data_IF_355129654540
#
_entry.id   IF_355129654540
#
_cell.length_a   1.000
_cell.length_b   1.000
_cell.length_c   1.000
_cell.angle_alpha   90.00
_cell.angle_beta   90.00
_cell.angle_gamma   90.00
#
_symmetry.space_group_name_H-M   'P 1'
#
loop_
_entity.id
_entity.type
_entity.pdbx_description
1 polymer ?
#
# COMPACT_ATOMS: atom_id res chain seq x y z
N UNK A 1 4.77 17.90 1.08
CA UNK A 1 5.86 18.31 -0.13
C UNK A 1 5.16 18.24 -1.42
N UNK A 2 5.60 18.30 -2.52
CA UNK A 2 5.14 18.26 -3.75
C UNK A 2 5.24 16.62 -4.48
N UNK A 3 4.29 16.56 -4.98
CA UNK A 3 4.21 15.00 -5.17
C UNK A 3 5.07 14.65 -6.29
N UNK A 4 5.60 15.35 -7.31
CA UNK A 4 6.37 15.21 -8.12
C UNK A 4 7.80 14.90 -7.74
N UNK A 5 8.54 14.89 -6.58
CA UNK A 5 9.22 14.65 -5.85
C UNK A 5 9.17 13.20 -5.32
N UNK A 6 8.05 12.52 -5.04
CA UNK A 6 7.95 10.99 -4.40
C UNK A 6 7.52 10.28 -6.15
N UNK A 7 6.85 10.73 -7.25
CA UNK A 7 6.84 10.26 -8.36
C UNK A 7 8.10 9.97 -9.43
N UNK A 8 9.40 11.34 -8.98
CA UNK A 8 10.71 11.13 -9.13
C UNK A 8 11.39 9.67 -8.87
N UNK A 9 10.76 9.59 -7.18
CA UNK A 9 11.30 7.83 -6.51
C UNK A 9 10.95 6.86 -6.82
N UNK A 10 9.31 7.24 -7.14
CA UNK A 10 9.07 5.60 -7.60
C UNK A 10 9.33 5.03 -9.17
N UNK A 11 10.06 6.11 -10.30
CA UNK A 11 10.46 6.00 -11.15
C UNK A 11 11.99 5.77 -11.30
N UNK A 12 12.97 6.08 -10.38
CA UNK A 12 14.24 5.66 -9.97
C UNK A 12 13.82 4.48 -9.52
N UNK A 13 12.69 3.68 -8.78
CA UNK A 13 12.78 2.63 -8.22
C UNK A 13 12.33 1.23 -9.23
N UNK A 14 11.67 1.62 -10.21
CA UNK A 14 10.99 1.14 -11.25
C UNK A 14 12.43 1.09 -12.08
N UNK A 15 13.09 2.21 -12.57
CA UNK A 15 14.26 1.75 -13.41
C UNK A 15 15.72 0.96 -12.74
N UNK A 16 15.39 0.40 -11.30
CA UNK A 16 16.68 0.05 -10.45
C UNK A 16 16.12 -1.52 -11.15
N UNK A 17 17.36 -2.35 -10.80
CA UNK A 17 17.03 -3.74 -10.56
C UNK A 17 17.56 -4.49 -9.45
N UNK A 18 18.86 -3.30 -8.72
CA UNK A 18 19.48 -3.69 -7.62
C UNK A 18 19.01 -4.00 -6.35
N UNK A 19 18.44 -4.09 -5.70
CA UNK A 19 17.85 -4.50 -4.18
C UNK A 19 18.52 -3.30 -3.48
N UNK A 20 20.29 -3.20 -3.26
CA UNK A 20 20.33 -2.65 -2.69
C UNK A 20 20.42 -1.22 -2.76
N UNK A 21 20.34 -0.54 -3.91
CA UNK A 21 20.23 0.44 -4.25
C UNK A 21 19.08 1.04 -4.40
N UNK A 22 17.71 -0.29 -4.49
CA UNK A 22 16.51 0.21 -4.34
C UNK A 22 16.38 0.90 -2.42
N UNK A 23 17.22 0.34 -1.94
CA UNK A 23 17.21 0.64 -0.17
C UNK A 23 17.71 1.90 -0.41
N UNK A 24 18.66 2.17 -0.75
CA UNK A 24 19.45 3.08 -0.77
C UNK A 24 18.53 4.53 -1.22
N UNK A 25 18.08 4.21 -2.25
CA UNK A 25 17.20 5.23 -2.62
C UNK A 25 15.82 5.41 -1.69
N UNK A 26 15.40 5.16 -1.12
CA UNK A 26 14.02 4.84 -0.49
C UNK A 26 14.95 5.37 1.41
N UNK A 27 16.34 5.24 1.50
CA UNK A 27 16.39 4.77 3.00
C UNK A 27 17.03 7.11 2.82
N UNK A 28 17.38 7.82 1.58
CA UNK A 28 17.74 8.27 1.37
C UNK A 28 16.51 9.75 1.57
N UNK A 29 15.48 9.08 0.72
CA UNK A 29 13.94 9.54 0.36
C UNK A 29 13.33 9.61 2.29
N UNK A 30 13.57 8.85 3.07
CA UNK A 30 12.75 9.07 4.33
C UNK A 30 13.38 9.63 4.92
N UNK A 31 14.75 10.18 4.90
CA UNK A 31 15.41 11.11 5.93
C UNK A 31 14.87 12.63 5.60
N UNK A 32 14.39 12.69 4.79
CA UNK A 32 13.61 13.68 4.37
C UNK A 32 12.46 13.89 4.35
N UNK A 33 11.27 13.94 4.92
CA UNK A 33 10.14 13.08 4.83
C UNK A 33 9.41 13.39 6.36
N UNK A 34 8.24 14.10 6.45
CA UNK A 34 7.88 13.94 7.69
C UNK A 34 7.04 12.85 8.35
N UNK A 35 8.09 12.52 9.62
CA UNK A 35 6.73 11.27 10.22
C UNK A 35 5.95 10.88 9.33
N UNK A 36 4.74 11.83 9.52
CA UNK A 36 3.14 11.94 9.63
C UNK A 36 2.98 11.55 7.70
N UNK A 37 4.01 12.14 7.04
CA UNK A 37 3.36 11.73 5.57
C UNK A 37 4.55 10.26 5.01
N UNK A 38 5.80 9.91 5.60
CA UNK A 38 5.87 8.88 5.36
C UNK A 38 5.05 7.47 5.52
N UNK A 39 4.13 7.67 6.53
CA UNK A 39 3.49 6.32 6.72
C UNK A 39 2.83 6.39 5.18
N UNK A 40 1.72 7.84 4.78
CA UNK A 40 0.76 7.53 3.46
C UNK A 40 1.92 7.19 2.61
N UNK A 41 3.04 7.59 2.61
CA UNK A 41 3.90 7.57 1.11
C UNK A 41 4.14 5.97 1.07
N UNK A 42 4.69 5.40 2.10
CA UNK A 42 4.48 3.42 2.13
C UNK A 42 3.37 3.32 2.00
N UNK A 43 2.36 3.05 1.85
CA UNK A 43 1.24 3.29 1.22
C UNK A 43 0.91 3.08 0.26
N UNK A 44 0.82 4.29 -0.61
CA UNK A 44 0.89 4.73 -1.76
C UNK A 44 2.26 3.92 -2.73
N UNK A 45 3.34 3.53 -1.62
CA UNK A 45 4.38 2.47 -3.14
C UNK A 45 3.55 1.28 -3.25
N UNK A 46 3.00 0.80 -2.51
CA UNK A 46 2.47 -0.23 -3.13
C UNK A 46 0.34 -0.33 -3.62
N UNK A 47 0.45 1.16 -3.81
CA UNK A 47 -1.03 1.52 -4.59
C UNK A 47 -2.43 1.33 -3.54
N UNK A 48 -2.43 1.88 -2.61
CA UNK A 48 -2.79 1.82 -1.48
C UNK A 48 -3.16 3.09 -0.33
N UNK A 49 -4.02 3.03 -0.11
CA UNK A 49 -4.48 4.82 1.40
C UNK A 49 -4.06 4.07 3.02
N UNK A 50 -3.94 2.58 2.99
CA UNK A 50 -4.23 2.02 4.16
C UNK A 50 -3.78 0.81 4.19
N UNK A 51 -3.27 0.03 4.97
CA UNK A 51 -2.38 -1.58 5.40
C UNK A 51 -3.41 -2.63 4.77
N UNK A 52 -3.21 -3.44 4.45
CA UNK A 52 -3.47 -4.36 3.74
C UNK A 52 -4.38 -5.44 4.26
N UNK A 53 -4.67 -5.41 5.94
CA UNK A 53 -6.06 -5.42 6.83
C UNK A 53 -7.10 -4.40 6.72
N UNK A 54 -7.29 -3.31 6.02
CA UNK A 54 -8.10 -2.26 5.93
C UNK A 54 -9.12 -2.91 4.35
N UNK A 55 -10.60 -2.84 4.85
CA UNK A 55 -11.32 -3.36 3.97
C UNK A 55 -11.80 -2.70 2.71
N UNK A 56 -11.32 -1.62 2.67
CA UNK A 56 -11.42 -0.02 1.37
C UNK A 56 -10.21 -0.48 0.80
N UNK A 57 -10.85 -0.69 -0.64
CA UNK A 57 -10.33 -0.67 -1.59
C UNK A 57 -10.25 0.43 -2.56
N UNK A 58 -9.22 1.25 -2.87
CA UNK A 58 -9.09 2.82 -3.97
C UNK A 58 -9.58 2.30 -5.46
N UNK A 59 -9.49 0.81 -5.42
CA UNK A 59 -9.16 0.44 -7.39
C UNK A 59 -10.39 1.08 -7.89
N UNK A 60 -10.33 1.64 -8.78
CA UNK A 60 -11.13 2.59 -10.01
C UNK A 60 -10.92 0.99 -11.63
N UNK A 61 -11.73 1.14 -12.22
CA UNK A 61 -11.90 0.04 -13.57
C UNK A 61 -11.00 0.62 -14.71
N UNK A 62 -10.35 0.37 -15.41
CA UNK A 62 -9.33 0.80 -16.32
C UNK A 62 -10.08 1.75 -18.00
N UNK A 63 -11.62 0.92 -17.64
CA UNK A 63 -12.40 1.99 -18.77
C UNK A 63 -12.75 3.27 -17.93
N UNK A 64 -12.97 3.55 -16.38
CA UNK A 64 -13.12 4.58 -15.74
C UNK A 64 -11.68 5.61 -15.90
N UNK A 65 -10.41 5.28 -15.53
CA UNK A 65 -9.76 5.88 -15.78
C UNK A 65 -9.08 6.63 -16.96
N UNK A 66 -9.21 5.22 -18.22
CA UNK A 66 -9.02 5.90 -19.64
C UNK A 66 -10.06 7.23 -20.10
N UNK A 67 -11.17 7.18 -19.79
CA UNK A 67 -12.24 8.22 -19.72
C UNK A 67 -11.68 9.48 -18.87
N UNK A 68 -11.38 9.04 -17.63
CA UNK A 68 -10.54 10.73 -17.15
C UNK A 68 -9.30 11.04 -17.97
N UNK A 69 -8.38 9.66 -18.39
CA UNK A 69 -7.36 10.59 -19.44
C UNK A 69 -7.89 11.54 -20.57
N UNK A 70 -8.71 10.89 -21.26
CA UNK A 70 -9.33 11.28 -22.46
C UNK A 70 -10.18 12.98 -22.27
N UNK A 71 -10.61 12.97 -20.91
CA UNK A 71 -11.58 14.72 -20.53
C UNK A 71 -10.44 14.98 -20.11
N UNK A 72 -9.20 15.32 -19.73
CA UNK A 72 -7.99 16.07 -19.54
C UNK A 72 -7.21 16.20 -20.51
N UNK A 73 -6.81 15.41 -21.42
CA UNK A 73 -5.51 15.15 -22.32
C UNK A 73 -5.97 16.06 -23.41
N UNK A 74 -7.28 16.32 -23.57
CA UNK A 74 -8.20 17.26 -25.09
C UNK A 74 -8.13 16.34 -26.33
N UNK A 75 -7.68 15.02 -25.96
CA UNK A 75 -7.69 13.68 -26.88
C UNK A 75 -9.20 12.71 -26.81
N UNK A 76 -9.51 12.36 -28.54
CA UNK A 76 -10.31 11.55 -28.05
C UNK A 76 -10.69 10.50 -27.20
N UNK A 77 -11.67 9.84 -26.70
CA UNK A 77 -11.80 8.51 -26.44
C UNK A 77 -10.59 7.48 -26.97
N UNK A 78 -11.21 7.14 -28.49
CA UNK A 78 -10.60 6.13 -29.32
C UNK A 78 -9.08 6.42 -29.22
N UNK A 79 -8.29 7.29 -29.33
CA UNK A 79 -6.65 8.16 -29.45
C UNK A 79 -5.96 7.30 -28.23
N UNK A 80 -7.12 7.14 -27.03
CA UNK A 80 -6.52 6.51 -25.66
C UNK A 80 -6.73 5.02 -25.80
N UNK A 81 -7.89 4.36 -26.14
CA UNK A 81 -8.23 3.26 -26.46
C UNK A 81 -7.42 2.45 -27.34
N UNK A 82 -6.52 2.90 -28.92
CA UNK A 82 -5.68 3.00 -29.21
C UNK A 82 -4.16 2.72 -28.62
N UNK A 83 -4.04 3.63 -28.05
CA UNK A 83 -2.88 3.60 -26.84
C UNK A 83 -2.77 2.61 -25.92
N UNK A 84 -4.22 2.29 -25.28
CA UNK A 84 -4.54 1.68 -24.38
C UNK A 84 -3.88 0.37 -24.98
N UNK A 85 -4.54 -0.42 -26.44
CA UNK A 85 -4.69 -1.31 -26.72
C UNK A 85 -2.18 -1.63 -27.12
N UNK A 86 -2.08 -0.97 -27.43
CA UNK A 86 -0.54 -0.63 -27.50
C UNK A 86 0.17 -1.05 -26.19
N UNK A 87 0.40 -0.27 -25.12
CA UNK A 87 0.82 -0.03 -23.48
C UNK A 87 0.11 -0.96 -22.67
N UNK A 88 -0.76 -1.39 -22.70
CA UNK A 88 -1.49 -2.26 -21.53
C UNK A 88 -1.34 -2.00 -20.07
N UNK A 89 -0.61 -0.48 -20.04
CA UNK A 89 -0.58 -0.24 -18.55
C UNK A 89 -1.34 1.95 -18.45
N UNK A 90 -2.18 1.72 -17.96
CA UNK A 90 -3.15 2.79 -17.39
C UNK A 90 -1.99 4.13 -17.08
N UNK A 91 -1.22 3.88 -16.51
CA UNK A 91 0.02 4.94 -16.57
C UNK A 91 1.04 4.93 -17.58
N UNK A 92 1.44 4.34 -18.13
CA UNK A 92 2.25 4.61 -19.46
C UNK A 92 0.92 5.71 -20.85
N UNK A 93 0.03 5.52 -20.46
CA UNK A 93 -1.34 5.86 -21.67
C UNK A 93 -1.47 7.24 -21.21
N UNK A 94 -1.29 7.48 -19.55
CA UNK A 94 -1.45 8.98 -19.33
C UNK A 94 -0.44 9.98 -19.57
N UNK A 95 0.87 9.37 -19.16
CA UNK A 95 2.16 10.29 -19.35
C UNK A 95 2.11 10.32 -20.85
N UNK A 96 1.81 9.65 -22.00
CA UNK A 96 2.10 10.29 -23.14
C UNK A 96 1.09 10.43 -23.23
N UNK A 97 -0.19 10.80 -22.75
CA UNK A 97 -1.54 11.56 -23.21
C UNK A 97 -1.16 13.32 -22.48
N UNK A 98 -0.07 12.86 -21.54
CA UNK A 98 -0.80 14.25 -20.34
C UNK A 98 0.98 15.02 -20.96
N UNK A 99 1.97 14.51 -21.78
CA UNK A 99 3.17 14.70 -22.09
C UNK A 99 2.47 15.47 -23.70
N UNK A 100 1.43 15.33 -24.16
CA UNK A 100 1.20 15.70 -25.57
C UNK A 100 -0.38 16.52 -25.08
N UNK A 101 -0.44 17.24 -24.08
CA UNK A 101 -1.79 18.05 -24.16
C UNK A 101 -1.46 19.30 -25.16
N UNK A 102 -2.77 18.88 -25.87
CA UNK A 102 -3.04 20.47 -26.77
C UNK A 102 -3.20 21.62 -26.37
N UNK A 103 -3.66 21.48 -25.30
CA UNK A 103 -4.80 22.95 -24.41
C UNK A 103 -3.50 22.86 -23.74
N UNK A 104 -2.79 24.83 -23.84
CA UNK A 104 -1.98 25.07 -22.38
C UNK A 104 -2.96 25.44 -21.43
N UNK A 105 -2.83 24.42 -20.68
CA UNK A 105 -3.64 25.39 -19.10
C UNK A 105 -3.21 26.87 -18.62
N UNK A 106 -4.07 27.40 -18.56
CA UNK A 106 -4.00 28.68 -18.28
C UNK A 106 -3.76 28.86 -17.16
N UNK A 107 -3.58 28.36 -16.28
CA UNK A 107 -3.75 28.18 -14.84
C UNK A 107 -3.29 26.80 -14.00
N UNK A 108 -1.81 26.27 -13.68
CA UNK A 108 -1.99 24.67 -13.13
C UNK A 108 -1.03 25.20 -11.57
N UNK A 109 -1.61 24.85 -10.75
CA UNK A 109 -0.85 24.33 -9.71
C UNK A 109 -0.03 22.88 -9.36
N UNK A 110 1.18 23.00 -8.86
CA UNK A 110 2.17 21.76 -8.67
C UNK A 110 1.00 20.71 -7.53
N UNK A 111 1.02 19.97 -7.91
CA UNK A 111 0.26 18.62 -6.80
C UNK A 111 1.48 18.93 -5.68
N UNK A 112 0.59 18.95 -4.86
CA UNK A 112 1.13 18.22 -3.55
C UNK A 112 0.76 17.08 -2.79
N UNK A 113 2.10 16.49 -2.40
CA UNK A 113 1.47 14.86 -1.39
C UNK A 113 -0.06 14.94 -0.94
N UNK A 114 0.02 15.77 0.06
CA UNK A 114 -1.68 16.48 0.54
C UNK A 114 -2.56 16.16 0.09
N UNK A 115 -2.46 16.93 -1.20
CA UNK A 115 -3.58 17.15 -2.41
C UNK A 115 -4.00 16.13 -3.20
N UNK A 116 -2.83 15.41 -3.36
CA UNK A 116 -2.97 13.80 -3.73
C UNK A 116 -3.06 12.82 -3.13
N UNK A 117 -3.02 12.78 -1.93
CA UNK A 117 -3.55 12.10 -1.24
C UNK A 117 -5.23 11.67 -0.55
N UNK A 118 -5.68 13.23 -0.44
CA UNK A 118 -6.85 14.14 -0.41
C UNK A 118 -7.76 14.23 -1.62
N UNK A 119 -7.30 13.99 -2.62
CA UNK A 119 -7.99 13.40 -3.57
C UNK A 119 -8.50 11.84 -4.04
N UNK A 120 -7.30 10.96 -3.33
CA UNK A 120 -7.19 9.22 -3.50
C UNK A 120 -8.27 8.99 -2.82
N UNK A 121 -8.26 9.83 -1.15
CA UNK A 121 -9.15 9.71 -0.01
C UNK A 121 -10.69 9.49 -0.62
N UNK A 122 -11.37 10.76 -1.72
CA UNK A 122 -12.11 11.35 -2.56
C UNK A 122 -12.67 10.07 -3.03
N UNK A 123 -11.50 9.62 -3.72
CA UNK A 123 -12.13 8.14 -4.74
C UNK A 123 -12.89 6.94 -4.29
N UNK A 124 -12.03 6.80 -3.11
CA UNK A 124 -11.91 5.23 -1.92
C UNK A 124 -13.42 5.50 -1.28
N UNK A 125 -13.94 6.80 -1.02
CA UNK A 125 -14.70 7.04 0.00
C UNK A 125 -16.04 7.77 -1.00
N UNK A 126 -15.79 7.44 -2.25
CA UNK A 126 -16.98 7.90 -3.05
C UNK A 126 -17.74 6.01 -3.25
N UNK A 127 -19.40 5.94 -2.53
CA UNK A 127 -19.80 5.03 -2.74
C UNK A 127 -21.30 5.16 -2.78
N UNK A 128 -22.44 4.52 -3.98
CA UNK A 128 -23.70 4.90 -3.91
C UNK A 128 -23.80 4.83 -5.36
N UNK A 129 -25.07 5.73 -5.39
CA UNK A 129 -24.85 6.39 -6.99
C UNK A 129 -24.42 7.88 -7.25
N UNK A 130 -24.32 7.74 -8.78
CA UNK A 130 -22.94 8.80 -9.34
C UNK A 130 -21.80 8.31 -8.69
N UNK A 131 -21.19 7.63 -7.92
CA UNK A 131 -19.70 7.08 -7.38
C UNK A 131 -19.33 6.65 -8.61
N UNK A 132 -18.98 6.36 -9.89
CA UNK A 132 -18.81 6.24 -10.65
C UNK A 132 -17.45 8.06 -11.29
N UNK A 133 -18.83 8.81 -11.96
CA UNK A 133 -18.95 9.98 -12.12
C UNK A 133 -18.08 11.01 -10.92
N UNK A 134 -18.08 10.96 -10.11
CA UNK A 134 -17.47 11.47 -9.00
C UNK A 134 -16.10 10.78 -8.81
N UNK A 135 -15.55 9.90 -8.61
CA UNK A 135 -13.89 8.96 -8.91
C UNK A 135 -13.43 9.53 -10.16
N UNK A 136 -14.15 9.57 -11.14
CA UNK A 136 -13.72 10.14 -12.79
C UNK A 136 -13.40 11.67 -12.58
N UNK A 137 -14.42 12.39 -11.94
CA UNK A 137 -14.23 13.93 -11.42
C UNK A 137 -12.80 14.11 -11.11
N UNK A 138 -12.60 13.18 -9.76
CA UNK A 138 -11.63 13.90 -8.41
C UNK A 138 -9.99 13.51 -9.37
N UNK A 139 -10.15 12.21 -10.30
CA UNK A 139 -9.05 11.66 -10.93
C UNK A 139 -8.71 13.02 -12.13
N UNK A 140 -9.39 13.03 -13.02
CA UNK A 140 -9.11 14.22 -13.62
C UNK A 140 -8.96 15.74 -13.47
N UNK A 141 -9.23 15.75 -12.11
CA UNK A 141 -8.62 16.96 -11.47
C UNK A 141 -7.68 16.92 -11.06
N UNK A 142 -6.93 15.72 -10.49
CA UNK A 142 -5.58 15.61 -10.22
C UNK A 142 -4.89 15.37 -11.26
N UNK A 143 -5.24 14.99 -12.67
CA UNK A 143 -4.65 14.79 -14.44
C UNK A 143 -4.32 15.65 -14.86
N UNK A 144 -5.12 16.99 -14.52
CA UNK A 144 -5.28 18.51 -15.12
C UNK A 144 -3.88 19.30 -14.49
N UNK A 145 -3.55 18.73 -13.30
CA UNK A 145 -2.60 19.63 -12.53
C UNK A 145 -1.39 18.76 -12.71
N UNK A 146 -1.34 17.53 -12.66
CA UNK A 146 -0.49 16.64 -12.89
C UNK A 146 0.83 16.70 -14.29
N UNK A 147 2.32 16.83 -13.97
CA UNK A 147 3.15 16.80 -14.78
C UNK A 147 2.65 15.14 -15.46
N UNK A 148 3.92 14.82 -16.70
CA UNK A 148 3.44 13.40 -16.97
C UNK A 148 3.83 11.97 -16.11
N UNK A 149 5.10 12.30 -15.33
CA UNK A 149 5.37 11.19 -14.54
C UNK A 149 4.74 11.19 -13.31
N UNK A 150 3.91 12.25 -12.77
CA UNK A 150 2.80 12.33 -11.81
C UNK A 150 1.88 11.63 -12.29
N UNK A 151 1.27 11.88 -13.78
CA UNK A 151 -0.19 11.15 -13.60
C UNK A 151 0.53 9.83 -14.41
N UNK A 152 1.33 9.34 -14.59
CA UNK A 152 1.72 7.97 -14.63
C UNK A 152 1.45 7.39 -13.16
N UNK A 153 2.18 7.16 -12.31
CA UNK A 153 1.84 6.76 -11.01
C UNK A 153 0.76 7.34 -10.32
N UNK A 154 -0.04 8.39 -10.22
CA UNK A 154 -1.51 8.62 -10.03
C UNK A 154 -2.39 7.37 -10.42
N UNK A 155 -2.49 7.59 -11.83
CA UNK A 155 -3.03 6.23 -12.48
C UNK A 155 -3.02 4.88 -11.95
N UNK A 156 -1.63 4.79 -11.80
CA UNK A 156 -1.38 3.47 -11.28
C UNK A 156 -1.58 3.17 -10.01
N UNK A 157 -1.58 3.94 -8.93
CA UNK A 157 -2.22 4.29 -7.28
C UNK A 157 -3.75 3.88 -8.09
N UNK A 158 -4.73 4.39 -8.16
CA UNK A 158 -5.66 4.44 -8.67
C UNK A 158 -6.49 3.07 -9.35
N UNK A 159 -5.28 2.32 -10.08
CA UNK A 159 -5.93 1.04 -10.72
C UNK A 159 -5.28 -0.34 -9.62
N UNK A 160 -3.93 0.52 -8.85
CA UNK A 160 -3.58 -1.23 -8.07
C UNK A 160 -2.41 -2.04 -8.45
N UNK A 161 -1.94 -1.08 -9.78
CA UNK A 161 -0.92 -1.13 -10.19
C UNK A 161 0.32 -0.90 -10.28
N UNK A 162 1.28 -0.67 -8.88
CA UNK A 162 1.95 0.28 -9.17
C UNK A 162 3.19 -0.97 -9.25
N UNK A 163 4.43 -0.59 -9.92
CA UNK A 163 5.44 -1.54 -10.32
C UNK A 163 6.37 -1.19 -9.59
N UNK A 164 6.77 -0.57 -8.70
CA UNK A 164 7.84 -0.13 -7.95
C UNK A 164 9.33 -0.81 -7.62
N UNK A 165 8.83 -2.11 -7.66
CA UNK A 165 9.55 -3.38 -7.38
C UNK A 165 10.31 -3.22 -6.18
N UNK A 166 10.08 -2.52 -5.18
CA UNK A 166 10.59 -2.34 -4.14
C UNK A 166 9.09 -3.48 -2.83
N UNK A 167 9.59 -4.68 -2.79
CA UNK A 167 9.01 -5.15 -1.64
C UNK A 167 9.05 -4.80 -0.37
N UNK A 168 8.20 -5.49 0.54
CA UNK A 168 7.89 -4.81 2.01
C UNK A 168 9.29 -4.92 2.79
N UNK A 169 9.96 -6.25 2.24
CA UNK A 169 11.62 -6.54 2.76
C UNK A 169 12.37 -5.33 2.79
N UNK A 170 12.41 -4.79 1.40
CA UNK A 170 12.84 -4.16 0.89
C UNK A 170 12.91 -2.56 1.56
N UNK A 171 11.74 -2.04 1.77
CA UNK A 171 10.88 -1.04 2.98
C UNK A 171 11.39 -1.24 4.43
N UNK A 172 11.13 -2.60 4.64
CA UNK A 172 12.01 -2.28 5.92
C UNK A 172 13.65 -1.95 5.82
N UNK A 173 14.39 -2.26 5.21
CA UNK A 173 15.61 -2.81 5.09
C UNK A 173 16.06 -1.21 4.81
N UNK A 174 15.57 -0.32 4.23
CA UNK A 174 15.60 0.78 3.96
C UNK A 174 14.98 1.97 5.30
N UNK A 175 14.04 1.51 5.89
CA UNK A 175 13.30 2.04 7.24
C UNK A 175 14.76 2.25 8.37
N UNK A 176 15.30 0.37 8.32
CA UNK A 176 16.62 0.13 8.96
C UNK A 176 17.86 1.12 9.09
N UNK A 177 18.07 1.21 7.07
CA UNK A 177 19.39 2.09 7.18
C UNK A 177 19.06 3.47 7.35
N UNK A 178 17.75 3.87 7.33
CA UNK A 178 17.43 5.69 7.47
C UNK A 178 17.40 5.98 8.89
N UNK A 179 16.75 5.01 9.88
CA UNK A 179 16.97 5.23 11.23
C UNK A 179 17.21 4.81 12.37
N UNK A 180 17.82 3.41 11.60
CA UNK A 180 18.08 2.29 12.72
C UNK A 180 19.82 1.85 12.62
N UNK A 181 19.98 0.99 13.17
CA UNK A 181 21.18 0.07 12.89
C UNK A 181 20.83 -1.03 12.47
N UNK A 182 21.47 -1.89 11.89
CA UNK A 182 21.65 -3.49 11.32
C UNK A 182 21.14 -4.05 12.30
N UNK A 183 21.50 -4.26 13.70
CA UNK A 183 21.17 -4.72 14.73
C UNK A 183 19.98 -4.99 15.33
N UNK A 184 19.30 -3.45 15.10
CA UNK A 184 18.20 -3.08 15.43
C UNK A 184 16.87 -3.55 14.38
N UNK A 185 17.28 -3.77 13.22
CA UNK A 185 16.52 -4.67 12.20
C UNK A 185 15.35 -5.44 12.53
N UNK A 186 15.71 -6.43 13.51
CA UNK A 186 14.98 -7.66 14.02
C UNK A 186 13.47 -6.57 14.91
N UNK A 187 13.95 -6.04 15.61
CA UNK A 187 12.87 -5.69 16.52
C UNK A 187 11.75 -4.62 15.33
N UNK A 188 12.52 -3.58 14.48
CA UNK A 188 11.78 -3.18 13.17
C UNK A 188 10.45 -4.36 12.84
N UNK A 189 11.05 -5.28 12.25
CA UNK A 189 10.73 -6.70 12.01
C UNK A 189 9.71 -7.23 12.90
N UNK A 190 9.86 -7.66 14.20
CA UNK A 190 8.73 -8.03 15.37
C UNK A 190 7.72 -6.84 15.41
N UNK A 191 8.24 -5.55 15.22
CA UNK A 191 6.81 -4.44 15.15
C UNK A 191 5.60 -4.57 14.33
N UNK A 192 6.64 -4.76 12.67
CA UNK A 192 5.60 -4.96 12.13
C UNK A 192 5.02 -6.43 11.61
N UNK A 193 5.45 -7.27 12.55
CA UNK A 193 4.52 -8.82 12.27
C UNK A 193 3.44 -8.47 13.59
N UNK A 194 3.40 -8.14 14.52
CA UNK A 194 2.47 -7.62 15.16
C UNK A 194 1.33 -6.44 15.26
N UNK A 195 1.86 -6.11 14.36
CA UNK A 195 0.96 -4.93 13.69
C UNK A 195 0.58 -5.51 12.33
N UNK A 196 1.19 -5.71 11.42
CA UNK A 196 1.03 -6.14 9.74
C UNK A 196 0.71 -4.38 9.28
N UNK A 197 1.35 -3.34 9.70
CA UNK A 197 1.34 -2.23 9.56
C UNK A 197 2.86 -1.58 9.09
N UNK A 198 3.09 -1.68 8.31
CA UNK A 198 4.56 -1.08 7.65
C UNK A 198 4.81 0.57 7.91
N UNK A 199 3.24 1.13 7.95
CA UNK A 199 3.40 2.61 7.41
C UNK A 199 3.20 3.17 9.24
N UNK A 200 2.50 2.21 9.84
CA UNK A 200 2.86 2.72 11.23
C UNK A 200 3.99 2.55 11.73
N UNK A 201 4.76 1.42 12.01
CA UNK A 201 6.09 1.29 12.32
C UNK A 201 6.88 2.28 11.63
N UNK A 202 6.97 2.89 10.57
CA UNK A 202 8.00 3.63 9.67
C UNK A 202 7.55 4.79 10.53
N UNK A 203 5.85 5.45 10.65
CA UNK A 203 6.02 6.62 11.41
C UNK A 203 6.48 6.97 12.96
N UNK A 204 6.27 5.64 13.51
CA UNK A 204 6.74 5.46 14.78
C UNK A 204 8.27 5.73 14.71
N UNK A 205 9.57 4.86 13.89
CA UNK A 205 10.31 4.76 13.93
C UNK A 205 11.13 6.45 13.59
N UNK A 206 10.34 7.02 12.87
CA UNK A 206 10.94 8.18 12.50
C UNK A 206 10.43 9.56 13.33
N UNK A 207 9.70 9.01 14.36
CA UNK A 207 8.98 10.45 14.75
C UNK A 207 10.04 10.17 16.21
N UNK A 208 9.84 9.03 17.02
CA UNK A 208 10.09 8.39 18.09
C UNK A 208 11.17 7.39 18.12
N UNK A 209 12.24 7.39 17.40
CA UNK A 209 13.19 6.28 17.32
C UNK A 209 12.58 4.49 17.93
N UNK A 210 14.11 3.74 17.96
CA UNK A 210 13.76 2.51 18.30
C UNK A 210 12.78 2.11 20.06
N UNK A 211 13.18 3.37 20.85
CA UNK A 211 12.75 3.50 21.61
C UNK A 211 10.99 3.26 21.54
N UNK A 212 10.53 4.10 20.84
CA UNK A 212 9.12 4.19 20.41
C UNK A 212 8.42 2.86 19.51
N UNK A 213 9.22 2.26 19.37
CA UNK A 213 8.94 0.67 18.40
C UNK A 213 8.97 -0.06 18.78
N UNK A 214 9.61 -0.49 20.63
CA UNK A 214 10.03 -0.81 21.44
C UNK A 214 9.16 -0.82 22.43
N UNK A 215 7.89 0.10 22.52
CA UNK A 215 6.42 0.39 22.74
C UNK A 215 5.55 -0.44 22.22
N UNK A 216 5.73 -0.62 20.69
CA UNK A 216 4.57 -1.60 19.79
C UNK A 216 4.04 -2.62 20.99
N UNK A 217 3.09 -2.69 20.73
CA UNK A 217 2.09 -3.84 21.26
C UNK A 217 1.16 -4.34 20.42
N UNK A 218 0.91 -5.59 20.48
CA UNK A 218 -0.39 -6.01 20.19
C UNK A 218 -1.82 -5.09 20.57
N UNK A 219 -2.41 -5.12 19.07
CA UNK A 219 -3.98 -4.39 19.59
C UNK A 219 -5.19 -5.29 18.77
N UNK A 220 -5.69 -5.29 19.76
CA UNK A 220 -7.14 -5.74 19.12
C UNK A 220 -8.34 -4.63 17.91
N UNK A 221 -8.18 -5.82 16.75
CA UNK A 221 -8.88 -5.03 15.65
C UNK A 221 -7.46 -4.66 14.54
N UNK A 222 -6.16 -4.63 15.03
CA UNK A 222 -4.82 -4.67 14.17
C UNK A 222 -4.32 -6.41 14.12
N UNK A 223 -4.69 -6.95 13.11
CA UNK A 223 -3.74 -8.45 13.36
C UNK A 223 -2.45 -8.37 13.19
N UNK A 224 -2.18 -9.58 13.22
CA UNK A 224 -0.85 -10.10 13.76
C UNK A 224 -0.34 -11.14 12.66
N UNK A 225 0.97 -11.10 11.94
CA UNK A 225 1.41 -11.98 11.29
C UNK A 225 1.19 -13.37 11.89
N UNK A 226 0.78 -14.84 10.94
CA UNK A 226 0.62 -15.82 11.55
C UNK A 226 1.80 -16.50 11.63
N UNK A 227 1.88 -17.24 12.97
CA UNK A 227 3.08 -17.95 12.47
C UNK A 227 3.10 -19.53 11.99
N UNK A 228 4.20 -19.74 11.20
CA UNK A 228 3.93 -20.43 10.39
C UNK A 228 5.02 -21.75 10.84
N UNK A 229 4.61 -22.89 10.49
CA UNK A 229 5.34 -24.36 11.02
C UNK A 229 6.38 -25.06 9.75
N UNK A 230 6.89 -25.72 10.54
CA UNK A 230 8.12 -26.18 9.55
C UNK A 230 7.20 -27.76 9.59
N UNK A 231 8.07 -28.10 8.73
CA UNK A 231 7.41 -29.74 8.58
C UNK A 231 9.07 -30.74 8.49
N UNK A 232 8.80 -31.75 9.59
CA UNK A 232 9.61 -33.02 9.44
C UNK A 232 9.30 -34.23 9.36
N UNK A 233 10.01 -35.31 8.91
CA UNK A 233 9.33 -36.53 7.85
C UNK A 233 8.65 -37.23 9.10
N UNK A 234 8.89 -37.81 10.15
CA UNK A 234 8.66 -38.86 10.73
C UNK A 234 8.85 -37.54 12.60
N UNK A 235 7.25 -38.59 13.70
CA UNK A 235 7.44 -38.42 14.77
C UNK A 235 8.45 -38.18 15.52
N UNK A 236 9.53 -39.36 15.30
CA UNK A 236 10.69 -39.03 16.29
C UNK A 236 11.28 -37.95 15.87
N UNK A 237 12.15 -37.73 14.76
CA UNK A 237 12.69 -36.00 14.70
C UNK A 237 11.93 -35.63 15.40
N UNK A 238 10.58 -35.04 15.16
CA UNK A 238 9.86 -33.79 15.95
C UNK A 238 10.08 -33.76 16.99
N UNK A 239 10.14 -34.77 17.78
CA UNK A 239 10.64 -35.35 18.85
C UNK A 239 11.87 -34.82 19.96
N UNK A 240 12.53 -35.35 19.20
CA UNK A 240 13.94 -35.00 18.87
C UNK A 240 14.42 -33.71 18.83
N UNK A 241 13.78 -33.17 17.61
CA UNK A 241 13.19 -31.07 17.51
C UNK A 241 13.17 -30.53 18.94
N UNK A 242 11.74 -31.02 19.16
CA UNK A 242 11.13 -30.38 20.64
C UNK A 242 11.98 -30.97 21.80
N UNK A 243 12.80 -31.37 21.78
CA UNK A 243 13.77 -31.73 22.97
C UNK A 243 12.73 -32.31 24.36
N UNK A 244 12.05 -33.80 23.46
CA UNK A 244 11.42 -34.25 24.04
C UNK A 244 10.15 -34.05 24.41
N UNK A 245 9.58 -33.27 24.08
CA UNK A 245 8.05 -32.54 25.18
C UNK A 245 7.67 -31.33 23.98
N UNK A 246 6.59 -31.68 23.37
CA UNK A 246 5.86 -31.09 22.45
C UNK A 246 4.21 -31.28 22.72
N UNK A 247 3.05 -30.11 22.43
CA UNK A 247 1.45 -30.44 22.50
C UNK A 247 1.66 -31.13 21.16
N UNK A 248 0.21 -32.13 20.78
CA UNK A 248 0.16 -32.22 19.47
C UNK A 248 -1.13 -31.30 19.44
N UNK A 249 -1.64 -31.13 18.52
CA UNK A 249 -2.87 -30.70 17.88
C UNK A 249 -3.73 -31.41 16.70
N UNK A 250 -5.28 -31.20 16.23
CA UNK A 250 -5.46 -31.96 15.16
C UNK A 250 -4.84 -30.61 14.06
N UNK A 251 -4.33 -31.02 12.96
CA UNK A 251 -4.16 -30.27 11.74
C UNK A 251 -5.11 -30.27 10.91
N UNK A 252 -6.04 -29.71 11.06
CA UNK A 252 -7.68 -29.12 10.58
C UNK A 252 -7.42 -29.14 8.85
N UNK A 253 -7.97 -29.10 7.71
CA UNK A 253 -8.55 -28.92 6.57
C UNK A 253 -9.43 -28.04 6.92
N UNK A 254 -8.98 -26.49 6.23
CA UNK A 254 -9.84 -25.62 6.57
C UNK A 254 -9.11 -24.29 5.90
N UNK A 255 -9.69 -23.37 6.50
CA UNK A 255 -9.23 -21.71 6.92
C UNK A 255 -8.81 -21.42 8.21
N UNK A 256 -7.71 -20.69 8.17
CA UNK A 256 -7.29 -20.42 9.09
C UNK A 256 -7.42 -18.75 9.45
N UNK A 257 -7.72 -18.61 10.67
CA UNK A 257 -8.70 -17.41 11.16
C UNK A 257 -7.97 -16.39 12.19
N UNK A 258 -7.56 -15.44 12.21
CA UNK A 258 -7.30 -14.69 13.38
C UNK A 258 -8.66 -13.89 13.90
N UNK A 259 -9.30 -14.42 14.70
CA UNK A 259 -10.60 -13.32 15.84
C UNK A 259 -9.53 -12.40 16.23
N UNK A 260 -10.30 -10.91 16.28
CA UNK A 260 -10.03 -9.95 17.12
C UNK A 260 -11.51 -9.10 17.65
N UNK A 261 -11.49 -9.71 19.30
CA UNK A 261 -12.74 -9.63 19.90
C UNK A 261 -12.27 -8.22 20.93
N UNK A 262 -13.31 -7.49 21.07
CA UNK A 262 -13.44 -6.05 21.62
C UNK A 262 -14.96 -6.29 22.59
N UNK A 263 -15.03 -6.33 23.53
CA UNK A 263 -16.21 -6.53 24.60
C UNK A 263 -16.58 -5.11 24.89
N UNK A 264 -17.76 -4.59 24.90
CA UNK A 264 -18.73 -3.13 25.26
C UNK A 264 -19.67 -2.43 24.66
N UNK A 265 -20.09 -1.89 25.06
CA UNK A 265 -20.91 -0.84 24.12
C UNK A 265 -20.29 -0.56 22.76
N UNK A 266 -18.70 -0.53 22.51
CA UNK A 266 -18.12 -0.13 21.42
C UNK A 266 -17.28 -1.59 20.87
N UNK A 267 -17.79 -2.57 21.17
CA UNK A 267 -17.26 -3.68 21.19
C UNK A 267 -17.26 -4.19 19.27
N UNK A 268 -16.65 -5.41 19.31
CA UNK A 268 -16.96 -5.78 17.44
C UNK A 268 -15.87 -6.78 17.80
N UNK A 269 -16.40 -7.85 16.51
CA UNK A 269 -15.50 -8.93 16.07
C UNK A 269 -15.10 -8.69 14.75
N UNK A 270 -13.66 -9.14 14.46
CA UNK A 270 -13.29 -8.77 13.16
C UNK A 270 -12.56 -10.44 12.74
N UNK A 271 -12.65 -10.98 11.89
CA UNK A 271 -12.23 -12.10 11.60
C UNK A 271 -11.07 -11.92 10.58
N UNK A 272 -9.88 -11.75 10.59
CA UNK A 272 -8.69 -12.22 9.36
C UNK A 272 -8.45 -13.22 9.18
N UNK A 273 -8.27 -13.21 7.22
CA UNK A 273 -7.73 -14.71 7.18
C UNK A 273 -6.35 -15.01 6.91
N UNK A 274 -5.38 -16.07 6.11
CA UNK A 274 -4.23 -15.83 6.27
C UNK A 274 -3.20 -15.09 5.99
N UNK A 275 -4.42 -14.32 4.93
CA UNK A 275 -3.58 -13.21 4.18
C UNK A 275 -4.14 -11.95 4.44
N UNK A 276 -4.31 -11.67 5.50
CA UNK A 276 -4.89 -10.49 6.56
C UNK A 276 -6.11 -10.16 5.87
N UNK A 277 -6.68 -10.50 5.32
CA UNK A 277 -8.44 -10.25 4.06
C UNK A 277 -8.97 -9.82 5.61
N UNK A 278 -9.98 -9.50 5.57
CA UNK A 278 -11.29 -9.07 6.37
C UNK A 278 -12.50 -10.01 6.33
N UNK A 279 -12.35 -10.98 6.33
CA UNK A 279 -13.49 -12.23 6.22
C UNK A 279 -15.19 -11.84 7.49
N UNK A 280 -15.36 -10.90 8.20
CA UNK A 280 -16.14 -10.99 8.92
C UNK A 280 -17.71 -10.92 8.46
N UNK A 281 -17.50 -9.77 7.32
CA UNK A 281 -18.63 -10.15 6.42
C UNK A 281 -19.27 -11.62 5.58
N UNK A 282 -18.22 -12.27 5.19
CA UNK A 282 -18.25 -13.72 4.53
C UNK A 282 -18.77 -14.83 5.87
N UNK A 283 -18.42 -14.23 6.91
CA UNK A 283 -18.65 -15.57 7.66
C UNK A 283 -19.34 -15.00 9.09
N UNK A 284 -20.77 -14.21 9.19
CA UNK A 284 -21.47 -13.76 10.25
C UNK A 284 -21.87 -15.15 11.43
N UNK A 285 -22.11 -16.10 10.96
CA UNK A 285 -22.05 -17.29 11.68
C UNK A 285 -21.43 -17.45 12.81
N UNK A 286 -19.59 -16.72 12.54
CA UNK A 286 -18.93 -17.42 13.14
C UNK A 286 -18.41 -16.41 14.01
N UNK A 287 -19.18 -14.85 13.41
CA UNK A 287 -18.77 -13.11 14.26
C UNK A 287 -19.35 -13.28 15.27
N UNK A 288 -20.75 -13.49 14.97
CA UNK A 288 -21.91 -13.50 16.12
C UNK A 288 -22.05 -14.28 17.56
#
# INVERSE_FOLDING_TARGET
MQFCQLAEVFDRLESTSSRLEMTDILSDFFKKVEPSELRQMIYLSVGRLHPEFYPQELGMADKLVLKAIASVSGRTQKEVDDLWIKLGDPGEVAEQMVAKKKQMTLFSEPLTFKSVVEGLTLIETATGKDSQDRKMKHLARMLHDSDPVEARYICRIVTGRMRVGAGAMTVMDALAAAFATKEERPYIERAFNITCDMGLVAETLAAGGMEAVGKIGVAVGSPVKVMLAERLRSLPDIMDRMGGKCAFEYKYDGMRVQAHIKKGEDGFVKLYSRRLEDLTHNFPDVAD
#
